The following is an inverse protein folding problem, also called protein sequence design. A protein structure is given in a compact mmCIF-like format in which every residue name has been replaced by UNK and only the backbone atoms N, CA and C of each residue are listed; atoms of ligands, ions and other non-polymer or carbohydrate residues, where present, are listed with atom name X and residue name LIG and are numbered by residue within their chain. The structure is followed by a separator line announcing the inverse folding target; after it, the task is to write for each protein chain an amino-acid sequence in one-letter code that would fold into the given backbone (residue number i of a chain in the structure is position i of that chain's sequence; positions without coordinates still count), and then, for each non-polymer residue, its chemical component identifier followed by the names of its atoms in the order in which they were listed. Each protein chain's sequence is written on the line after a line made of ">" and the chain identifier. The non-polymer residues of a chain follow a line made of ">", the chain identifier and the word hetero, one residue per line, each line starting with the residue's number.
data_IF_270349799224
#
_entry.id   IF_270349799224
#
_cell.length_a   1.000
_cell.length_b   1.000
_cell.length_c   1.000
_cell.angle_alpha   90.00
_cell.angle_beta   90.00
_cell.angle_gamma   90.00
#
_symmetry.space_group_name_H-M   'P 1'
#
loop_
_entity.id
_entity.type
_entity.pdbx_description
1 polymer ?
#
# COMPACT_ATOMS: atom_id res chain seq x y z
N UNK A 1 2.96 13.32 12.31
CA UNK A 1 3.85 12.97 11.29
C UNK A 1 4.40 11.44 10.91
N UNK A 2 4.22 10.75 10.15
CA UNK A 2 5.00 9.24 9.88
C UNK A 2 3.66 8.41 10.49
N UNK A 3 2.24 8.76 10.72
CA UNK A 3 1.24 7.73 10.40
C UNK A 3 1.29 6.56 9.49
N UNK A 4 1.16 5.59 9.67
CA UNK A 4 0.84 4.77 8.25
C UNK A 4 -0.66 5.23 7.36
N UNK A 5 0.15 4.94 5.94
CA UNK A 5 -1.23 5.45 5.21
C UNK A 5 -1.38 3.96 3.96
N UNK A 6 -2.59 3.86 4.20
CA UNK A 6 -2.90 2.62 3.39
C UNK A 6 -3.89 3.07 2.09
N UNK A 7 -3.45 3.19 0.79
CA UNK A 7 -3.65 3.74 -0.24
C UNK A 7 -4.23 2.40 -1.94
N UNK A 8 -5.64 2.22 -1.71
CA UNK A 8 -6.41 1.53 -3.02
C UNK A 8 -6.47 2.24 -3.89
N UNK A 9 -6.02 1.73 -4.87
CA UNK A 9 -6.96 2.07 -6.36
C UNK A 9 -6.67 3.73 -6.71
N UNK A 10 -7.79 4.16 -6.73
CA UNK A 10 -8.41 5.58 -6.23
C UNK A 10 -7.26 6.26 -5.48
N UNK A 11 -7.37 5.88 -4.33
CA UNK A 11 -6.32 6.71 -3.19
C UNK A 11 -5.21 6.59 -3.77
N UNK A 12 -4.60 5.36 -4.61
CA UNK A 12 -3.48 5.38 -5.32
C UNK A 12 -3.04 6.65 -6.05
N UNK A 13 -4.16 6.34 -6.93
CA UNK A 13 -4.14 7.76 -8.51
C UNK A 13 -4.24 9.09 -7.61
N UNK A 14 -4.58 9.42 -6.20
CA UNK A 14 -4.79 10.51 -5.79
C UNK A 14 -3.72 10.75 -5.19
N UNK A 15 -2.69 9.85 -4.55
CA UNK A 15 -1.51 10.14 -3.92
C UNK A 15 -0.17 10.56 -5.58
N UNK A 16 -0.65 9.95 -6.79
CA UNK A 16 0.41 10.45 -7.79
C UNK A 16 0.59 12.28 -7.95
N UNK A 17 1.17 12.43 -9.12
CA UNK A 17 1.33 14.12 -9.18
C UNK A 17 0.12 14.59 -9.97
N UNK A 18 -0.71 13.56 -10.90
CA UNK A 18 -1.27 14.46 -11.48
C UNK A 18 -2.34 12.88 -12.31
N UNK A 19 -3.79 13.41 -12.53
CA UNK A 19 -4.88 12.10 -12.97
C UNK A 19 -5.15 13.12 -14.89
N UNK A 20 -4.61 12.41 -15.52
CA UNK A 20 -5.79 13.01 -16.65
C UNK A 20 -7.02 11.92 -16.95
N UNK A 21 -7.92 12.85 -17.12
CA UNK A 21 -9.10 12.71 -17.79
C UNK A 21 -9.24 11.57 -18.65
N UNK A 22 -10.20 10.98 -18.92
CA UNK A 22 -10.72 10.73 -20.11
C UNK A 22 -10.39 11.52 -21.66
N UNK A 23 -11.00 12.59 -21.16
CA UNK A 23 -11.13 13.64 -22.47
C UNK A 23 -9.58 14.24 -22.41
N UNK A 24 -8.38 13.94 -21.77
CA UNK A 24 -6.76 14.21 -22.35
C UNK A 24 -6.29 15.49 -20.70
N UNK A 25 -7.52 16.07 -20.48
CA UNK A 25 -7.07 16.63 -19.49
C UNK A 25 -6.32 16.56 -18.13
N UNK A 26 -5.48 16.98 -17.64
CA UNK A 26 -4.17 16.68 -16.07
C UNK A 26 -5.40 17.71 -14.92
N UNK A 27 -4.79 16.94 -14.20
CA UNK A 27 -5.69 17.44 -12.64
C UNK A 27 -4.66 17.09 -11.79
N UNK A 28 -4.10 18.17 -10.68
CA UNK A 28 -3.00 17.91 -10.26
C UNK A 28 -3.60 17.93 -9.14
N UNK A 29 -2.63 16.47 -8.19
CA UNK A 29 -2.67 15.71 -7.06
C UNK A 29 -1.99 16.04 -6.23
N UNK A 30 -2.21 14.81 -5.23
CA UNK A 30 -0.89 15.25 -3.90
C UNK A 30 0.36 15.17 -3.89
N UNK A 31 0.86 14.77 -5.31
CA UNK A 31 2.48 14.28 -5.44
C UNK A 31 3.36 13.87 -4.46
N UNK A 32 2.84 12.77 -4.23
CA UNK A 32 3.80 11.69 -3.12
C UNK A 32 4.24 10.71 -3.48
N UNK A 33 3.77 9.99 -4.80
CA UNK A 33 4.47 9.50 -5.50
C UNK A 33 4.88 10.06 -6.49
N UNK A 34 5.75 10.11 -7.29
CA UNK A 34 6.40 11.09 -8.38
C UNK A 34 6.21 9.99 -10.06
N UNK A 35 5.11 10.14 -10.19
CA UNK A 35 3.92 9.45 -11.12
C UNK A 35 2.68 9.77 -11.47
N UNK A 36 2.38 9.59 -12.69
CA UNK A 36 0.60 10.20 -13.08
C UNK A 36 -0.03 8.95 -13.32
N UNK A 37 -1.15 9.24 -13.11
CA UNK A 37 -2.77 8.13 -13.18
C UNK A 37 -2.49 8.80 -14.25
N UNK A 38 -3.37 7.79 -15.76
CA UNK A 38 -3.56 7.70 -16.67
C UNK A 38 -5.48 7.03 -16.61
N UNK A 39 -5.96 8.07 -17.53
CA UNK A 39 -7.46 7.53 -17.29
C UNK A 39 -8.03 7.31 -18.79
N UNK A 40 -7.75 6.00 -19.70
CA UNK A 40 -7.78 5.96 -20.69
C UNK A 40 -9.37 6.23 -20.88
N UNK A 41 -9.65 6.60 -22.31
CA UNK A 41 -11.37 6.57 -22.64
C UNK A 41 -11.72 4.63 -22.26
N UNK A 42 -11.33 3.92 -22.94
CA UNK A 42 -11.75 2.40 -22.91
C UNK A 42 -10.11 1.57 -22.28
N UNK A 43 -10.75 -0.05 -22.10
CA UNK A 43 -9.81 -0.69 -21.50
C UNK A 43 -9.78 -0.85 -19.50
N UNK A 44 -10.29 -2.05 -19.27
CA UNK A 44 -10.37 -2.41 -18.06
C UNK A 44 -9.65 -3.65 -17.55
N UNK A 45 -9.09 -3.46 -16.81
CA UNK A 45 -8.30 -4.29 -16.08
C UNK A 45 -9.43 -4.90 -14.46
N UNK A 46 -10.14 -6.15 -15.31
CA UNK A 46 -10.56 -6.82 -14.09
C UNK A 46 -10.20 -8.43 -13.60
N UNK A 47 -9.60 -8.61 -12.64
CA UNK A 47 -9.00 -9.98 -12.10
C UNK A 47 -9.36 -10.32 -10.61
N UNK A 48 -9.42 -11.36 -10.33
CA UNK A 48 -9.27 -11.51 -8.41
C UNK A 48 -7.67 -12.29 -8.55
N UNK A 49 -7.02 -11.49 -7.60
CA UNK A 49 -5.89 -11.92 -7.35
C UNK A 49 -5.42 -12.56 -5.69
N UNK A 50 -4.37 -13.46 -5.75
CA UNK A 50 -4.07 -13.29 -4.54
C UNK A 50 -2.64 -12.45 -4.44
N UNK A 51 -2.76 -12.13 -2.74
CA UNK A 51 -2.05 -11.17 -2.66
C UNK A 51 -1.16 -11.32 -1.68
N UNK A 52 0.24 -11.52 -1.81
CA UNK A 52 1.69 -11.88 -0.95
C UNK A 52 2.02 -10.47 -0.28
N UNK A 53 2.21 -10.67 1.39
CA UNK A 53 3.25 -9.69 1.69
C UNK A 53 5.04 -10.44 1.52
N UNK A 54 5.77 -9.80 0.98
CA UNK A 54 7.42 -10.00 0.56
C UNK A 54 7.49 -9.40 1.56
N UNK A 55 7.85 -7.80 1.77
CA UNK A 55 8.37 -7.12 3.05
C UNK A 55 7.42 -6.71 4.32
N UNK A 56 7.71 -6.80 5.50
CA UNK A 56 7.14 -6.26 6.40
C UNK A 56 6.68 -4.77 6.29
N UNK A 57 5.38 -4.58 6.42
CA UNK A 57 4.29 -3.15 5.91
C UNK A 57 3.40 -2.74 6.97
N UNK A 58 2.26 -1.98 6.73
CA UNK A 58 1.23 -1.70 7.83
C UNK A 58 -0.22 -2.79 7.81
N UNK A 59 0.25 -3.85 6.50
CA UNK A 59 -1.00 -4.69 7.01
C UNK A 59 -0.59 -6.04 7.29
N UNK A 60 0.85 -5.56 7.73
CA UNK A 60 1.77 -7.38 8.28
C UNK A 60 2.63 -8.08 8.28
N UNK A 61 3.26 -9.44 8.56
CA UNK A 61 4.33 -9.96 8.03
C UNK A 61 4.76 -10.27 7.24
N UNK A 62 5.82 -10.25 6.61
CA UNK A 62 5.76 -11.44 5.08
C UNK A 62 5.48 -12.79 5.21
N UNK A 63 5.41 -12.85 4.21
CA UNK A 63 4.59 -14.49 3.59
C UNK A 63 2.89 -14.61 4.63
N UNK A 64 2.37 -13.40 4.92
CA UNK A 64 0.63 -13.16 4.80
C UNK A 64 0.37 -13.00 3.38
N UNK A 65 -0.35 -14.25 3.45
CA UNK A 65 -1.09 -14.88 2.07
C UNK A 65 -3.17 -13.93 2.28
N UNK A 66 -3.49 -13.21 1.58
CA UNK A 66 -4.75 -13.17 1.33
C UNK A 66 -5.51 -12.94 -0.52
N UNK A 67 -6.66 -12.27 -0.43
CA UNK A 67 -7.30 -12.20 -1.70
C UNK A 67 -7.88 -10.42 -1.86
N UNK A 68 -7.71 -10.28 -3.00
CA UNK A 68 -8.26 -9.58 -3.49
C UNK A 68 -8.54 -9.35 -5.07
N UNK A 69 -8.65 -8.25 -5.75
CA UNK A 69 -8.92 -7.72 -6.81
C UNK A 69 -8.53 -6.61 -7.54
N UNK A 70 -7.94 -6.92 -8.69
CA UNK A 70 -8.19 -5.59 -9.57
C UNK A 70 -9.00 -5.30 -10.15
N UNK A 71 -9.51 -3.84 -9.93
CA UNK A 71 -10.70 -3.45 -10.80
C UNK A 71 -10.24 -1.96 -11.36
N UNK A 72 -10.32 -1.90 -12.61
CA UNK A 72 -9.43 -0.18 -12.50
C UNK A 72 -9.47 -0.21 -14.36
N UNK A 73 -9.42 1.11 -14.63
CA UNK A 73 -9.39 1.37 -16.41
C UNK A 73 -8.19 2.50 -15.74
N UNK A 74 -7.62 2.54 -14.90
CA UNK A 74 -6.64 3.94 -15.22
C UNK A 74 -5.59 3.04 -15.01
N UNK A 75 -4.48 3.59 -15.31
CA UNK A 75 -3.06 3.08 -15.13
C UNK A 75 -2.48 4.15 -14.70
N UNK A 76 -0.84 3.49 -14.28
CA UNK A 76 0.24 4.89 -13.50
C UNK A 76 1.47 4.52 -14.35
N UNK A 77 1.96 5.52 -15.04
CA UNK A 77 3.09 5.62 -15.64
C UNK A 77 4.17 5.06 -14.93
N UNK A 78 5.79 4.80 -15.59
CA UNK A 78 6.44 3.89 -15.20
C UNK A 78 6.66 4.13 -13.45
N UNK A 79 7.26 3.64 -12.41
CA UNK A 79 6.91 3.97 -11.48
C UNK A 79 8.73 3.67 -11.37
N UNK A 80 9.76 4.93 -10.52
CA UNK A 80 11.10 4.88 -10.63
C UNK A 80 11.09 3.63 -9.30
N UNK A 81 12.49 2.94 -10.19
CA UNK A 81 12.76 1.72 -9.62
C UNK A 81 14.08 1.74 -8.20
N UNK A 82 13.81 2.97 -7.44
CA UNK A 82 14.14 3.30 -6.29
C UNK A 82 12.89 2.86 -5.04
N UNK A 83 10.99 2.89 -5.89
CA UNK A 83 10.44 2.44 -4.98
C UNK A 83 9.88 1.46 -4.55
N UNK A 84 10.04 0.83 -3.63
CA UNK A 84 10.38 -0.65 -3.35
C UNK A 84 8.71 -0.95 -4.01
N UNK A 85 8.41 -2.49 -4.08
CA UNK A 85 7.15 -2.99 -3.98
C UNK A 85 7.16 -4.43 -3.01
N UNK A 86 6.51 -4.15 -2.16
CA UNK A 86 6.49 -5.04 -1.03
C UNK A 86 5.15 -5.72 -0.76
N UNK A 87 4.58 -6.31 -1.61
CA UNK A 87 3.82 -6.63 -2.42
C UNK A 87 4.01 -7.40 -2.91
N UNK A 88 3.35 -8.77 -3.57
CA UNK A 88 3.47 -9.49 -4.81
C UNK A 88 1.34 -9.77 -5.05
N UNK A 89 1.42 -10.45 -6.43
CA UNK A 89 0.35 -10.64 -6.91
C UNK A 89 0.67 -11.77 -7.71
N UNK A 90 -0.40 -12.64 -7.61
CA UNK A 90 -0.63 -13.65 -8.35
C UNK A 90 -2.34 -14.08 -9.16
N UNK A 91 -2.43 -14.52 -10.11
CA UNK A 91 -4.07 -14.65 -10.32
C UNK A 91 -4.53 -15.75 -10.13
N UNK A 92 -3.79 -17.25 -10.70
CA UNK A 92 -4.06 -18.75 -10.20
C UNK A 92 -3.17 -19.41 -9.55
N UNK A 93 -3.25 -20.47 -8.72
CA UNK A 93 -2.52 -21.00 -8.49
C UNK A 93 -1.36 -21.64 -9.38
N UNK A 94 -0.30 -21.31 -8.79
CA UNK A 94 0.76 -22.02 -9.86
C UNK A 94 1.48 -20.85 -10.73
N UNK A 95 1.29 -19.66 -10.73
CA UNK A 95 1.40 -18.51 -11.87
C UNK A 95 2.08 -17.86 -10.59
N UNK A 96 3.26 -17.41 -11.45
CA UNK A 96 4.42 -16.69 -11.07
C UNK A 96 4.25 -15.65 -10.38
N UNK A 97 4.71 -15.14 -9.42
CA UNK A 97 4.19 -13.59 -8.49
C UNK A 97 4.78 -12.43 -8.81
N UNK A 98 4.12 -12.01 -9.78
CA UNK A 98 4.65 -10.13 -9.57
C UNK A 98 4.27 -9.68 -9.23
N UNK A 99 5.63 -8.86 -9.04
CA UNK A 99 5.82 -7.51 -7.65
C UNK A 99 4.49 -6.59 -7.57
N UNK A 100 4.15 -6.18 -6.72
CA UNK A 100 3.09 -4.94 -6.70
C UNK A 100 3.13 -4.54 -4.96
N UNK A 101 2.68 -3.31 -5.04
CA UNK A 101 2.57 -2.73 -3.17
C UNK A 101 2.89 -1.84 -3.37
N UNK A 102 3.29 -0.41 -3.59
CA UNK A 102 4.22 0.32 -4.13
C UNK A 102 4.85 1.07 -2.45
N UNK A 103 5.61 0.81 -1.62
CA UNK A 103 6.03 1.92 -0.76
C UNK A 103 6.40 2.86 -0.70
N UNK A 104 6.50 4.17 -0.24
CA UNK A 104 7.37 4.76 0.34
C UNK A 104 7.21 5.66 1.44
N UNK A 105 8.04 5.75 2.00
CA UNK A 105 7.48 6.49 4.11
C UNK A 105 6.82 5.24 4.69
N UNK A 106 6.46 5.80 5.17
CA UNK A 106 5.04 5.05 5.85
C UNK A 106 3.35 4.67 4.84
N UNK A 107 3.27 5.26 3.84
CA UNK A 107 2.54 5.31 3.07
C UNK A 107 2.97 3.70 1.95
N UNK A 108 2.04 3.32 1.82
CA UNK A 108 1.67 1.52 1.43
C UNK A 108 0.63 2.01 0.16
N UNK A 109 0.38 1.95 -1.10
CA UNK A 109 -0.31 1.98 -2.06
C UNK A 109 -0.13 0.80 -3.24
N UNK A 110 -1.69 0.70 -3.27
CA UNK A 110 -1.82 -0.60 -4.76
C UNK A 110 -2.92 -0.49 -5.14
N UNK A 111 -2.78 -0.73 -6.38
CA UNK A 111 -3.82 -1.18 -7.35
C UNK A 111 -4.63 -2.36 -6.57
N UNK A 112 -4.69 -3.11 -5.90
CA UNK A 112 -5.25 -4.45 -5.59
C UNK A 112 -6.17 -4.07 -4.41
N UNK A 113 -7.85 -3.84 -4.58
CA UNK A 113 -8.88 -3.94 -3.68
C UNK A 113 -8.27 -5.38 -2.80
N UNK A 114 -7.96 -5.20 -1.50
CA UNK A 114 -8.12 -6.15 -0.39
C UNK A 114 -9.29 -6.48 -0.23
N UNK A 115 -9.79 -8.20 -0.17
CA UNK A 115 -10.66 -8.25 0.19
C UNK A 115 -10.38 -8.72 1.64
N UNK A 116 -10.83 -7.79 2.54
CA UNK A 116 -10.05 -7.90 4.05
C UNK A 116 -10.82 -9.46 4.59
N UNK A 117 -12.08 -9.93 4.14
CA UNK A 117 -13.06 -11.03 4.96
C UNK A 117 -12.10 -12.78 4.37
N UNK A 118 -10.92 -12.46 3.46
CA UNK A 118 -10.16 -13.45 3.24
C UNK A 118 -8.82 -13.60 4.05
N UNK A 119 -8.51 -12.92 5.04
CA UNK A 119 -7.43 -12.46 6.22
C UNK A 119 -7.66 -11.32 6.98
N UNK A 120 -8.71 -11.55 8.12
CA UNK A 120 -9.33 -10.66 8.95
C UNK A 120 -7.32 -9.66 9.49
N UNK A 121 -6.40 -10.83 9.93
CA UNK A 121 -5.29 -10.21 9.95
C UNK A 121 -4.88 -8.95 9.45
N UNK A 122 -5.00 -8.53 8.26
CA UNK A 122 -4.73 -7.35 7.76
C UNK A 122 -5.55 -5.77 8.27
N UNK A 123 -6.22 -5.52 8.42
CA UNK A 123 -6.98 -4.38 9.02
C UNK A 123 -6.93 -4.40 10.25
N UNK A 124 -6.72 -5.49 10.95
CA UNK A 124 -5.84 -5.53 12.29
C UNK A 124 -4.71 -4.94 12.74
N UNK A 125 -3.55 -5.18 11.78
CA UNK A 125 -2.13 -4.99 11.66
C UNK A 125 -2.39 -3.08 11.29
N UNK A 126 -3.08 -2.75 10.13
CA UNK A 126 -3.25 -2.02 10.06
C UNK A 126 -4.21 -0.48 11.14
N UNK A 127 -5.02 -1.12 11.69
CA UNK A 127 -5.12 -0.21 13.01
C UNK A 127 -4.25 -0.56 14.42
N UNK A 128 -3.86 -1.28 14.32
CA UNK A 128 -2.38 -1.49 15.58
C UNK A 128 -1.22 -0.43 14.40
N UNK A 129 -0.86 -0.82 13.57
CA UNK A 129 -0.29 0.40 13.12
C UNK A 129 -0.57 1.50 13.03
N UNK A 130 -1.46 1.87 13.21
CA UNK A 130 -2.24 3.43 13.50
C UNK A 130 -1.91 3.88 15.22
N UNK A 131 -1.85 2.95 15.88
CA UNK A 131 -2.03 3.38 17.44
C UNK A 131 -0.42 3.91 17.75
N UNK A 132 -0.47 5.17 18.44
CA UNK A 132 0.41 5.16 18.98
C UNK A 132 1.63 4.18 19.66
N UNK A 133 2.86 4.44 19.42
CA UNK A 133 3.58 3.29 19.89
C UNK A 133 3.80 3.49 21.68
N UNK A 134 3.22 2.95 23.04
CA UNK A 134 3.23 3.17 24.07
C UNK A 134 4.65 2.76 24.42
N UNK A 135 5.51 3.76 24.61
CA UNK A 135 7.32 3.77 24.79
C UNK A 135 6.88 3.22 26.17
N UNK A 136 6.65 1.94 26.57
CA UNK A 136 7.14 1.66 27.78
C UNK A 136 8.48 1.84 28.38
N UNK A 137 8.32 3.05 29.07
CA UNK A 137 9.46 3.14 29.96
C UNK A 137 9.82 2.52 30.94
N UNK A 138 10.53 1.06 30.50
CA UNK A 138 11.29 0.25 31.44
C UNK A 138 12.68 0.89 31.29
N UNK A 139 13.06 1.32 32.14
CA UNK A 139 14.44 1.27 33.13
C UNK A 139 14.98 2.67 33.61
N UNK A 140 14.86 2.58 35.21
CA UNK A 140 15.57 3.63 36.42
C UNK A 140 15.13 4.43 36.72
N UNK A 141 14.08 4.32 37.79
CA UNK A 141 14.73 5.04 38.91
C UNK A 141 15.94 4.14 39.96
N UNK A 142 16.82 5.03 39.45
CA UNK A 142 18.38 4.82 40.69
C UNK A 142 17.88 5.87 41.82
N UNK A 143 17.85 5.53 43.36
CA UNK A 143 17.74 5.71 44.25
C UNK A 143 19.07 6.66 44.47
N UNK A 144 19.00 7.84 44.51
CA UNK A 144 20.31 8.65 45.04
C UNK A 144 19.80 8.78 46.69
N UNK A 145 20.29 7.84 47.53
CA UNK A 145 20.39 8.34 48.92
C UNK A 145 22.24 8.27 49.35
N UNK A 146 22.21 9.17 50.08
CA UNK A 146 23.94 9.14 50.62
C UNK A 146 24.77 9.76 49.56
N UNK A 147 25.30 11.37 50.30
CA UNK A 147 25.46 11.57 51.27
C UNK A 147 25.29 12.65 51.78
#
# INVERSE_FOLDING_TARGET
>A
AGRPVYAECGGFMYLAEAIQDPEGRWHPMVGWFPVQAIFPAAGLTLHYVRVRIEESCCLGPPGTEARGHEFHRSRMTAMPTDIARVLAIAEAPGDTWRPEGYRRGSVLATYVHQHFGSQPSLPMHFVAACLPVRCTQTGRRAREAKA
#
